data_IF_279670414394
#
_entry.id   IF_279670414394
#
_cell.length_a   1.000
_cell.length_b   1.000
_cell.length_c   1.000
_cell.angle_alpha   90.00
_cell.angle_beta   90.00
_cell.angle_gamma   90.00
#
_symmetry.space_group_name_H-M   'P 1'
#
loop_
_entity.id
_entity.type
_entity.pdbx_description
1 polymer ?
#
# COMPACT_ATOMS: atom_id res chain seq x y z
N UNK A 1 2.31 -13.25 8.08
CA UNK A 1 2.20 -11.88 7.77
C UNK A 1 2.93 -10.78 8.79
N UNK A 2 4.34 -10.35 7.89
CA UNK A 2 4.67 -9.00 8.47
C UNK A 2 3.80 -8.14 8.91
N UNK A 3 2.71 -7.81 8.18
CA UNK A 3 1.51 -6.81 9.09
C UNK A 3 1.37 -7.55 10.35
N UNK A 4 0.40 -8.60 10.64
CA UNK A 4 0.20 -9.18 11.30
C UNK A 4 1.19 -9.23 12.67
N UNK A 5 2.24 -9.62 12.36
CA UNK A 5 3.40 -10.13 13.37
C UNK A 5 3.89 -9.00 13.89
N UNK A 6 3.85 -7.19 12.92
CA UNK A 6 4.16 -5.98 13.90
C UNK A 6 2.87 -5.80 14.65
N UNK A 7 1.60 -5.80 14.36
CA UNK A 7 0.20 -5.90 14.93
C UNK A 7 0.74 -6.16 16.35
N UNK A 8 0.48 -7.31 16.27
CA UNK A 8 1.24 -8.06 17.58
C UNK A 8 2.03 -7.90 18.62
N UNK A 9 3.15 -7.20 18.06
CA UNK A 9 4.21 -7.02 18.41
C UNK A 9 3.91 -5.45 19.03
N UNK A 10 3.55 -5.01 18.60
CA UNK A 10 2.77 -3.58 19.19
C UNK A 10 1.86 -3.88 19.94
N UNK A 11 0.80 -4.24 20.29
CA UNK A 11 -0.03 -4.83 21.23
C UNK A 11 0.67 -5.76 22.07
N UNK A 12 1.90 -6.05 22.39
CA UNK A 12 2.77 -6.59 23.40
C UNK A 12 3.37 -5.74 23.89
N UNK A 13 4.06 -5.02 23.14
CA UNK A 13 4.96 -3.94 24.06
C UNK A 13 3.77 -2.62 24.07
N UNK A 14 2.47 -2.52 24.29
CA UNK A 14 1.49 -1.61 24.79
C UNK A 14 1.57 -0.53 23.64
N UNK A 15 2.35 -0.45 22.88
CA UNK A 15 2.80 0.53 22.02
C UNK A 15 1.45 0.70 20.79
N UNK A 16 1.08 1.61 20.21
CA UNK A 16 0.45 1.87 18.94
C UNK A 16 1.15 1.52 17.56
N UNK A 17 0.90 1.34 16.55
CA UNK A 17 1.81 1.09 15.42
C UNK A 17 2.22 2.05 14.75
N UNK A 18 3.19 3.23 14.43
CA UNK A 18 3.38 4.26 13.68
C UNK A 18 3.24 3.58 12.20
N UNK A 19 2.51 4.62 11.54
CA UNK A 19 2.13 4.15 10.34
C UNK A 19 3.03 5.25 9.21
N UNK A 20 3.97 5.30 8.10
CA UNK A 20 4.39 6.45 7.34
C UNK A 20 3.64 5.73 5.72
N UNK A 21 3.04 7.75 5.55
CA UNK A 21 3.02 7.46 3.94
C UNK A 21 3.86 8.33 3.03
N UNK A 22 4.51 7.80 2.10
CA UNK A 22 4.88 8.74 1.16
C UNK A 22 5.15 8.09 -0.55
N UNK A 23 4.26 9.05 -1.50
CA UNK A 23 4.14 8.68 -2.92
C UNK A 23 5.85 8.29 -3.20
N UNK A 24 5.78 7.28 -4.54
CA UNK A 24 6.62 6.81 -5.22
C UNK A 24 7.47 8.30 -5.71
N UNK A 25 8.41 8.37 -5.72
CA UNK A 25 9.19 9.58 -6.58
C UNK A 25 9.28 11.13 -6.23
N UNK A 26 8.29 11.15 -4.95
CA UNK A 26 8.58 12.31 -4.02
C UNK A 26 9.68 13.14 -4.32
N UNK A 27 9.45 14.41 -4.78
CA UNK A 27 10.75 15.11 -5.21
C UNK A 27 11.42 14.30 -6.51
N UNK A 28 12.18 13.37 -6.46
CA UNK A 28 13.02 12.78 -7.52
C UNK A 28 12.80 10.87 -6.69
N UNK A 29 13.07 10.13 -8.14
CA UNK A 29 13.06 8.92 -7.87
C UNK A 29 13.74 8.29 -7.22
N UNK A 30 15.27 8.81 -7.41
CA UNK A 30 16.27 8.33 -6.69
C UNK A 30 15.86 8.75 -4.97
N UNK A 31 15.25 9.43 -4.35
CA UNK A 31 15.47 9.71 -3.05
C UNK A 31 14.42 8.91 -2.53
N UNK A 32 13.28 8.18 -2.94
CA UNK A 32 12.42 7.27 -2.76
C UNK A 32 12.96 6.29 -1.81
N UNK A 33 14.41 5.77 -1.90
CA UNK A 33 14.75 4.35 -1.35
C UNK A 33 15.19 4.81 -0.03
N UNK A 34 16.19 6.13 -0.27
CA UNK A 34 16.86 6.78 1.24
C UNK A 34 15.85 7.19 2.00
N UNK A 35 14.40 7.78 1.64
CA UNK A 35 13.42 7.82 2.39
C UNK A 35 12.93 7.23 2.87
N UNK A 36 12.16 5.65 2.75
CA UNK A 36 11.86 4.55 2.97
C UNK A 36 12.76 3.81 4.54
N UNK A 37 13.81 3.65 3.76
CA UNK A 37 15.30 3.49 5.38
C UNK A 37 15.25 4.33 6.45
N UNK A 38 15.33 5.81 5.78
CA UNK A 38 14.68 6.88 7.21
C UNK A 38 13.40 6.51 7.97
N UNK A 39 12.52 6.66 7.18
CA UNK A 39 11.31 6.04 7.97
C UNK A 39 11.21 4.98 8.66
N UNK A 40 11.98 3.96 8.50
CA UNK A 40 12.34 2.78 9.26
C UNK A 40 13.51 2.64 10.07
N UNK A 41 14.72 3.32 10.14
CA UNK A 41 14.92 4.30 11.06
C UNK A 41 14.64 5.36 12.15
N UNK A 42 13.88 6.08 11.65
CA UNK A 42 12.96 6.68 12.88
C UNK A 42 11.55 6.09 13.41
N UNK A 43 11.44 4.94 13.32
CA UNK A 43 10.93 4.00 14.16
C UNK A 43 9.34 3.67 13.39
N UNK A 44 9.41 4.21 12.10
CA UNK A 44 7.69 3.55 11.22
C UNK A 44 7.75 1.51 11.63
N UNK A 45 6.38 1.64 12.14
CA UNK A 45 6.62 0.49 12.19
C UNK A 45 5.97 -0.35 10.78
N UNK A 46 5.39 0.24 9.91
CA UNK A 46 4.53 0.10 8.31
C UNK A 46 4.74 1.64 7.81
N UNK A 47 4.61 0.59 6.31
CA UNK A 47 5.10 2.04 5.51
C UNK A 47 4.10 1.84 4.15
N UNK A 48 3.10 2.99 4.16
CA UNK A 48 3.20 3.12 2.65
C UNK A 48 3.57 3.72 1.39
N UNK A 49 3.39 3.23 0.93
CA UNK A 49 3.80 3.69 -0.85
C UNK A 49 3.13 3.97 -1.60
N UNK A 50 2.50 5.20 -1.89
CA UNK A 50 1.80 6.08 -2.96
C UNK A 50 2.34 5.35 -4.60
N UNK A 51 1.39 4.55 -5.30
CA UNK A 51 1.58 4.73 -6.48
C UNK A 51 1.04 5.88 -7.21
N UNK A 52 2.18 6.41 -7.60
CA UNK A 52 1.62 7.88 -8.17
C UNK A 52 0.15 7.77 -9.58
N UNK A 53 -0.16 8.51 -9.28
CA UNK A 53 -1.53 8.72 -10.15
C UNK A 53 -1.76 10.14 -10.32
N UNK A 54 -2.42 10.18 -11.57
CA UNK A 54 -2.36 11.66 -12.18
C UNK A 54 -4.06 12.36 -11.56
N UNK A 55 -4.46 11.56 -10.93
CA UNK A 55 -5.95 12.18 -10.55
C UNK A 55 -6.09 11.70 -9.34
N UNK A 56 -5.68 12.19 -8.27
CA UNK A 56 -6.40 11.78 -6.71
C UNK A 56 -6.84 12.19 -5.90
N UNK A 57 -8.11 11.83 -6.48
CA UNK A 57 -9.43 12.92 -5.80
C UNK A 57 -9.91 12.50 -4.36
N UNK A 58 -9.31 11.57 -3.90
CA UNK A 58 -9.73 11.49 -2.39
C UNK A 58 -8.62 12.11 -1.87
N UNK A 59 -7.28 12.66 -2.30
CA UNK A 59 -6.24 13.12 -1.72
C UNK A 59 -6.31 14.27 -1.53
N UNK A 60 -6.00 14.80 -0.43
CA UNK A 60 -5.77 16.58 0.14
C UNK A 60 -4.71 17.26 -1.28
N UNK A 61 -4.67 18.44 -1.40
CA UNK A 61 -3.81 19.35 -1.90
C UNK A 61 -2.12 18.79 -2.07
N UNK A 62 -2.09 18.69 -0.89
CA UNK A 62 -0.60 18.22 -0.56
C UNK A 62 0.08 17.07 -0.73
N UNK A 63 -0.74 15.93 -0.72
CA UNK A 63 -0.83 14.62 -0.87
C UNK A 63 -0.75 14.19 -2.84
N UNK A 64 -1.70 15.25 -3.12
CA UNK A 64 -1.82 15.37 -4.53
C UNK A 64 -0.88 16.14 -5.34
N UNK A 65 0.09 16.86 -5.32
CA UNK A 65 1.21 17.95 -5.14
C UNK A 65 2.20 16.64 -5.33
N UNK A 66 2.40 15.65 -4.33
CA UNK A 66 3.32 14.93 -3.88
C UNK A 66 3.37 13.56 -5.31
N UNK A 67 1.83 13.01 -5.15
CA UNK A 67 1.25 12.45 -6.34
C UNK A 67 2.03 12.84 -8.20
N UNK A 68 1.61 14.07 -8.10
CA UNK A 68 2.18 14.54 -9.56
C UNK A 68 3.41 14.67 -9.82
N UNK A 69 4.19 14.63 -8.04
CA UNK A 69 5.60 14.56 -8.84
C UNK A 69 6.45 13.07 -9.65
N UNK A 70 5.78 12.59 -8.98
CA UNK A 70 6.17 10.96 -9.36
C UNK A 70 5.89 10.81 -10.87
N UNK A 71 4.78 11.20 -11.26
CA UNK A 71 3.60 11.06 -12.48
C UNK A 71 5.03 12.17 -13.29
N UNK A 72 5.49 13.19 -12.83
CA UNK A 72 5.67 13.93 -13.65
C UNK A 72 7.09 13.19 -14.40
N UNK A 73 7.65 12.71 -13.59
CA UNK A 73 8.89 11.57 -13.80
C UNK A 73 8.44 9.98 -14.36
N UNK A 74 7.06 9.95 -14.64
CA UNK A 74 7.16 9.00 -15.61
C UNK A 74 7.40 7.33 -15.04
N UNK A 75 7.17 7.66 -13.70
CA UNK A 75 6.88 7.20 -12.74
C UNK A 75 6.24 5.57 -12.69
N UNK A 76 6.23 4.53 -13.20
CA UNK A 76 5.23 3.29 -13.43
C UNK A 76 4.75 2.48 -12.39
N UNK A 77 4.14 1.45 -12.07
CA UNK A 77 3.64 0.65 -11.07
C UNK A 77 4.86 -0.80 -11.14
N UNK A 78 5.56 -0.51 -12.20
CA UNK A 78 6.71 -1.79 -12.28
C UNK A 78 7.65 -0.73 -11.28
N UNK A 79 7.65 0.18 -11.74
CA UNK A 79 9.01 1.45 -10.82
C UNK A 79 8.97 1.24 -9.71
N UNK A 80 7.23 1.40 -9.04
CA UNK A 80 7.28 1.06 -7.57
C UNK A 80 7.87 -0.33 -7.23
N UNK A 81 7.55 -1.58 -7.89
CA UNK A 81 8.01 -2.21 -7.48
C UNK A 81 8.95 -3.16 -7.11
N UNK A 82 9.92 -2.50 -8.21
CA UNK A 82 11.57 -2.54 -8.13
C UNK A 82 12.14 -1.53 -6.97
N UNK A 83 11.66 -0.58 -6.82
CA UNK A 83 11.86 0.47 -5.74
C UNK A 83 11.54 -0.29 -4.67
N UNK A 84 10.07 -1.07 -4.45
CA UNK A 84 10.68 -1.68 -3.16
C UNK A 84 11.55 -2.92 -2.97
N UNK A 85 11.80 -3.98 -3.58
CA UNK A 85 12.50 -4.85 -3.97
C UNK A 85 13.49 -4.54 -4.04
N UNK A 86 14.32 -2.63 -4.27
CA UNK A 86 15.79 -2.56 -3.96
C UNK A 86 16.16 -2.09 -2.99
N UNK A 87 14.80 -1.39 -1.97
CA UNK A 87 14.83 -1.11 -0.65
C UNK A 87 14.89 -2.34 0.41
N UNK A 88 14.17 -3.49 0.15
CA UNK A 88 14.21 -4.96 0.65
C UNK A 88 15.92 -4.84 0.65
N UNK A 89 16.67 -5.29 -0.88
CA UNK A 89 18.25 -5.67 -0.51
C UNK A 89 19.21 -4.52 0.24
N UNK A 90 18.63 -3.48 0.28
CA UNK A 90 19.47 -2.36 1.27
C UNK A 90 18.79 -2.41 3.03
N UNK A 91 18.17 -3.50 3.40
CA UNK A 91 17.77 -3.55 4.28
C UNK A 91 16.56 -3.21 4.77
N UNK A 92 15.51 -2.74 4.26
CA UNK A 92 13.77 -2.52 5.14
C UNK A 92 13.85 -3.29 4.83
N UNK A 93 13.15 -4.11 6.21
CA UNK A 93 12.37 -5.14 7.14
C UNK A 93 10.62 -4.51 7.30
N UNK A 94 10.22 -3.15 7.59
CA UNK A 94 8.69 -3.52 8.27
C UNK A 94 8.29 -3.69 6.72
N UNK A 95 6.70 -3.86 7.10
CA UNK A 95 5.70 -4.04 6.47
C UNK A 95 5.71 -2.83 5.51
N UNK A 96 5.78 -3.59 4.15
CA UNK A 96 5.00 -2.20 2.82
C UNK A 96 3.73 -2.35 2.59
N UNK A 97 3.15 -1.33 2.06
CA UNK A 97 1.65 -1.20 1.87
C UNK A 97 1.62 -0.49 0.68
N UNK A 98 1.48 -0.53 -0.71
CA UNK A 98 1.05 0.11 -2.18
C UNK A 98 -0.49 0.60 -1.60
N UNK A 99 -0.35 1.95 -1.90
CA UNK A 99 -1.84 2.68 -1.83
C UNK A 99 -1.85 3.21 -3.11
N UNK A 100 -3.14 3.12 -3.92
CA UNK A 100 -3.09 3.62 -5.02
C UNK A 100 -5.14 3.80 -5.02
N UNK A 101 -4.99 3.65 -6.65
CA UNK A 101 -6.45 3.47 -7.32
C UNK A 101 -6.83 2.72 -8.07
N UNK A 102 -8.42 2.81 -8.35
CA UNK A 102 -8.34 1.26 -9.07
C UNK A 102 -8.10 1.44 -10.52
N UNK A 103 -8.08 2.59 -11.50
CA UNK A 103 -8.13 3.43 -12.29
C UNK A 103 -6.01 2.80 -12.70
N UNK A 104 -5.64 2.39 -11.90
CA UNK A 104 -4.33 1.73 -12.16
C UNK A 104 -3.94 0.81 -12.70
N UNK A 105 -3.15 0.18 -13.58
CA UNK A 105 -3.00 -0.96 -14.17
C UNK A 105 -3.31 -2.56 -12.86
N UNK A 106 -3.60 -1.91 -11.90
CA UNK A 106 -4.35 -2.58 -10.61
C UNK A 106 -5.94 -3.46 -11.55
N UNK A 107 -6.43 -3.21 -11.86
CA UNK A 107 -7.65 -3.77 -12.82
C UNK A 107 -7.11 -5.07 -13.29
N UNK A 108 -5.65 -4.99 -14.13
CA UNK A 108 -5.17 -6.20 -14.80
C UNK A 108 -4.40 -6.54 -13.32
N UNK A 109 -4.11 -6.18 -11.92
CA UNK A 109 -4.01 -7.01 -10.93
C UNK A 109 -4.53 -8.13 -10.20
N UNK A 110 -5.75 -7.70 -10.75
CA UNK A 110 -6.98 -9.52 -11.24
C UNK A 110 -6.03 -10.28 -11.98
N UNK A 111 -4.98 -9.78 -12.60
CA UNK A 111 -4.55 -10.82 -13.63
C UNK A 111 -3.09 -11.56 -12.28
N UNK A 112 -3.48 -12.66 -12.03
CA UNK A 112 -2.18 -13.63 -11.10
C UNK A 112 -0.92 -13.19 -11.46
N UNK A 113 -0.24 -12.84 -12.51
CA UNK A 113 0.78 -11.92 -13.11
C UNK A 113 1.33 -10.79 -12.80
N UNK A 114 0.49 -9.71 -12.19
CA UNK A 114 0.95 -8.65 -11.10
C UNK A 114 0.81 -9.21 -9.89
N UNK A 115 0.11 -10.17 -9.46
CA UNK A 115 0.03 -10.57 -7.61
C UNK A 115 0.82 -10.84 -7.73
N UNK A 116 1.73 -12.60 -8.55
CA UNK A 116 2.77 -12.99 -8.65
C UNK A 116 4.17 -12.37 -8.66
N UNK A 117 3.91 -11.02 -9.57
CA UNK A 117 5.20 -10.37 -9.69
C UNK A 117 5.33 -9.45 -8.23
N UNK A 118 3.93 -9.33 -7.53
CA UNK A 118 4.00 -8.19 -6.25
C UNK A 118 4.59 -9.24 -5.39
N UNK A 119 4.44 -10.07 -5.31
CA UNK A 119 4.94 -11.82 -3.88
C UNK A 119 6.08 -11.27 -4.10
N UNK A 120 7.27 -11.29 -5.07
CA UNK A 120 8.20 -11.75 -5.26
C UNK A 120 8.85 -10.39 -4.92
N UNK A 121 8.57 -9.12 -5.04
CA UNK A 121 9.30 -8.03 -4.72
C UNK A 121 8.95 -7.91 -3.15
N UNK A 122 9.13 -8.54 -2.39
CA UNK A 122 8.46 -8.07 -0.84
C UNK A 122 7.55 -7.05 -0.15
N UNK A 123 6.78 -6.79 -1.04
CA UNK A 123 5.23 -5.74 -0.85
C UNK A 123 4.26 -6.30 -0.04
N UNK A 124 3.77 -6.21 0.86
CA UNK A 124 2.94 -6.68 2.24
C UNK A 124 1.60 -6.97 1.95
N UNK A 125 0.84 -5.77 1.55
CA UNK A 125 -0.28 -5.13 1.21
C UNK A 125 -0.85 -4.32 0.16
N UNK A 126 -1.75 -4.15 -0.23
CA UNK A 126 -2.62 -3.14 -1.16
C UNK A 126 -3.44 -2.29 -0.02
N UNK A 127 -3.54 -0.92 -0.26
CA UNK A 127 -5.00 -0.11 -0.02
C UNK A 127 -5.17 0.42 -1.33
N UNK A 128 -6.86 0.40 -1.73
CA UNK A 128 -6.99 0.32 -3.26
C UNK A 128 -8.55 1.31 -2.29
N UNK A 129 -7.94 3.08 -2.88
CA UNK A 129 -8.57 3.58 -2.91
C UNK A 129 -9.96 4.09 -2.56
N UNK A 130 -10.25 3.62 -3.94
CA UNK A 130 -11.71 3.95 -4.44
C UNK A 130 -12.18 2.54 -5.10
N UNK A 131 -11.61 1.14 -4.53
CA UNK A 131 -12.24 0.05 -4.67
C UNK A 131 -13.49 -0.06 -4.06
N UNK A 132 -14.75 0.18 -4.23
CA UNK A 132 -16.06 -0.34 -3.68
C UNK A 132 -16.20 -2.05 -2.67
N UNK A 133 -16.22 -1.84 -1.86
CA UNK A 133 -16.52 -3.28 -1.08
C UNK A 133 -17.36 -4.80 -2.36
N UNK A 134 -18.15 -4.36 -3.24
CA UNK A 134 -18.75 -4.96 -4.36
C UNK A 134 -17.94 -5.43 -5.46
N UNK A 135 -16.76 -4.71 -5.88
CA UNK A 135 -16.09 -5.37 -6.77
C UNK A 135 -14.82 -5.97 -6.01
N UNK A 136 -14.85 -5.91 -4.64
CA UNK A 136 -13.14 -6.12 -4.63
C UNK A 136 -12.93 -7.25 -4.14
N UNK A 137 -14.31 -8.37 -4.16
CA UNK A 137 -14.09 -9.54 -4.01
C UNK A 137 -13.06 -10.34 -4.82
N UNK A 138 -12.79 -10.36 -6.20
CA UNK A 138 -11.74 -11.04 -6.97
C UNK A 138 -10.84 -10.78 -6.47
N UNK A 139 -10.40 -9.21 -6.60
CA UNK A 139 -9.20 -8.68 -5.92
C UNK A 139 -8.85 -9.39 -4.59
N UNK A 140 -9.33 -8.85 -3.97
CA UNK A 140 -9.20 -9.91 -2.03
C UNK A 140 -8.96 -11.14 -2.35
N UNK A 141 -9.60 -11.96 -3.06
CA UNK A 141 -9.57 -13.64 -3.27
C UNK A 141 -8.05 -13.91 -3.96
N UNK A 142 -7.40 -12.59 -5.16
CA UNK A 142 -6.76 -13.38 -5.51
C UNK A 142 -5.13 -12.38 -4.78
N UNK A 143 -5.07 -11.46 -4.28
CA UNK A 143 -4.19 -11.40 -3.12
C UNK A 143 -4.29 -12.64 -2.37
N UNK A 144 -5.22 -12.70 -1.89
CA UNK A 144 -4.84 -13.37 -0.52
C UNK A 144 -4.13 -15.00 -1.23
N UNK A 145 -4.30 -15.47 -2.08
CA UNK A 145 -3.60 -16.22 -2.75
C UNK A 145 -2.06 -16.13 -2.83
N UNK A 146 -2.25 -14.99 -3.30
CA UNK A 146 -0.13 -14.99 -3.24
C UNK A 146 0.19 -14.18 -1.80
N UNK A 147 -0.61 -14.59 -0.78
CA UNK A 147 0.11 -13.95 0.42
C UNK A 147 -0.08 -12.43 0.87
N UNK A 148 -0.45 -11.60 -0.32
CA UNK A 148 -0.60 -10.65 0.21
C UNK A 148 -1.64 -9.96 0.54
N UNK A 149 -1.42 -8.66 1.48
CA UNK A 149 -3.39 -8.49 2.02
C UNK A 149 -3.44 -7.18 1.37
N UNK A 150 -5.29 -7.41 1.63
CA UNK A 150 -5.85 -6.49 0.88
C UNK A 150 -6.31 -5.44 2.40
N UNK A 151 -6.42 -4.32 1.92
CA UNK A 151 -6.67 -3.65 3.22
C UNK A 151 -7.82 -2.38 2.71
N UNK A 152 -8.92 -2.65 2.88
CA UNK A 152 -10.28 -2.00 2.64
C UNK A 152 -10.11 -0.50 3.42
N UNK A 153 -10.71 0.43 3.06
CA UNK A 153 -10.75 1.42 3.87
C UNK A 153 -12.69 1.88 4.17
N UNK A 154 -12.66 2.58 5.79
CA UNK A 154 -13.80 2.86 5.88
C UNK A 154 -13.59 4.29 6.61
N UNK A 155 -15.15 5.11 6.64
CA UNK A 155 -14.81 6.17 6.95
C UNK A 155 -15.84 6.33 8.09
N UNK A 156 -15.51 7.49 8.57
CA UNK A 156 -16.82 8.11 9.63
C UNK A 156 -18.33 7.99 9.44
N UNK A 157 -18.40 8.02 7.97
CA UNK A 157 -20.02 8.08 7.43
C UNK A 157 -20.21 6.28 7.02
N UNK A 158 -19.18 5.99 6.99
CA UNK A 158 -19.58 4.31 6.89
C UNK A 158 -20.58 3.66 8.12
N UNK A 159 -21.95 2.75 7.26
CA UNK A 159 -22.75 2.25 7.98
C UNK A 159 -22.09 0.87 8.38
N UNK A 160 -22.92 0.63 9.56
CA UNK A 160 -22.38 -0.80 10.39
C UNK A 160 -22.53 -1.83 9.11
N UNK A 161 -23.70 -2.30 8.27
CA UNK A 161 -24.29 -2.96 7.69
C UNK A 161 -22.87 -2.92 6.47
N UNK A 162 -22.39 -1.73 6.12
CA UNK A 162 -21.31 -1.45 4.91
C UNK A 162 -20.13 -1.83 5.43
N UNK A 163 -19.93 -1.98 6.94
CA UNK A 163 -18.52 -1.97 7.71
C UNK A 163 -18.28 -3.25 7.64
N UNK A 164 -19.45 -4.67 7.76
CA UNK A 164 -19.25 -5.55 7.92
C UNK A 164 -19.36 -6.67 6.74
N UNK A 165 -19.30 -5.86 5.42
CA UNK A 165 -19.22 -6.29 4.12
C UNK A 165 -17.56 -5.76 4.16
N UNK A 166 -16.93 -4.83 4.29
CA UNK A 166 -16.29 -3.89 3.84
C UNK A 166 -15.07 -5.45 4.66
N UNK A 167 -15.25 -5.38 5.89
CA UNK A 167 -14.67 -6.29 6.81
C UNK A 167 -14.32 -7.79 6.40
N UNK A 168 -15.32 -7.85 5.42
CA UNK A 168 -15.29 -9.70 5.08
C UNK A 168 -13.77 -9.43 3.58
N UNK A 169 -13.54 -8.77 3.56
CA UNK A 169 -12.73 -8.67 2.30
C UNK A 169 -10.83 -8.45 2.91
N UNK A 170 -11.16 -8.44 4.08
CA UNK A 170 -10.16 -7.14 4.86
C UNK A 170 -9.04 -8.96 5.14
N UNK A 171 -8.01 -8.89 5.09
CA UNK A 171 -7.41 -9.59 5.58
C UNK A 171 -5.97 -9.11 6.71
N UNK A 172 -6.13 -8.62 6.99
CA UNK A 172 -4.61 -7.63 7.92
C UNK A 172 -5.70 -6.65 9.16
N UNK A 173 -6.13 -5.33 8.32
CA UNK A 173 -6.74 -4.60 9.19
C UNK A 173 -7.63 -3.66 8.39
N UNK A 174 -8.35 -2.91 8.91
CA UNK A 174 -8.92 -1.93 8.16
C UNK A 174 -8.89 -0.35 8.82
#
# INVERSE_FOLDING_TARGET
RRIDTTFARCKHEGKTAFITFIPCGYKEKADTIPILLACQAGGADIIEVGIPYSDPGADGPVIQKAHQNGVDQGITFKDVLQTVSDARAQGLTVPVVLMGYSLLPIHDVCSHVYAAATSTTGVDGYIIVDLPPEEATEFSAVTKQHGICFIPLVSPTTVDSRMRMIWSHSHAMV
#
